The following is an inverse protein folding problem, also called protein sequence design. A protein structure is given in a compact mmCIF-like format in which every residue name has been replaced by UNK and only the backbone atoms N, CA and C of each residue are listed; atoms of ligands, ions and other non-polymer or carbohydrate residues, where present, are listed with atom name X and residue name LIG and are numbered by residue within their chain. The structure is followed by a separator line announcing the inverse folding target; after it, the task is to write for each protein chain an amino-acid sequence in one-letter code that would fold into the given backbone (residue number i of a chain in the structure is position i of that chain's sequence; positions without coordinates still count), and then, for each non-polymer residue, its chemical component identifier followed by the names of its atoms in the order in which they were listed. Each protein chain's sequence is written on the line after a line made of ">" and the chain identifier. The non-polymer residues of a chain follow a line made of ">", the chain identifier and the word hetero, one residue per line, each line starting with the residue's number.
data_IF_797310091981
#
_entry.id   IF_797310091981
#
_cell.length_a   1.000
_cell.length_b   1.000
_cell.length_c   1.000
_cell.angle_alpha   90.00
_cell.angle_beta   90.00
_cell.angle_gamma   90.00
#
_symmetry.space_group_name_H-M   'P 1'
#
loop_
_entity.id
_entity.type
_entity.pdbx_description
1 polymer ?
#
# COMPACT_ATOMS: atom_id res chain seq x y z
N UNK A 1 -28.25 73.98 34.92
CA UNK A 1 -29.90 73.57 34.04
C UNK A 1 -30.07 72.65 32.25
N UNK A 2 -29.93 72.22 32.29
CA UNK A 2 -29.97 71.82 30.48
C UNK A 2 -29.42 71.53 29.48
N UNK A 3 -28.81 70.01 29.26
CA UNK A 3 -29.58 69.24 28.49
C UNK A 3 -29.70 69.49 26.85
N UNK A 4 -28.91 68.90 25.94
CA UNK A 4 -29.60 68.39 25.03
C UNK A 4 -28.50 67.20 24.04
N UNK A 5 -28.91 66.17 24.09
CA UNK A 5 -28.53 64.88 23.34
C UNK A 5 -29.08 65.08 21.41
N UNK A 6 -28.07 65.21 20.53
CA UNK A 6 -28.74 64.90 19.26
C UNK A 6 -27.96 64.30 18.40
N UNK A 7 -28.19 62.66 18.63
CA UNK A 7 -28.00 61.87 17.52
C UNK A 7 -28.64 61.88 16.21
N UNK A 8 -27.77 62.25 15.12
CA UNK A 8 -28.32 62.26 14.10
C UNK A 8 -27.60 61.00 13.26
N UNK A 9 -27.42 59.63 13.49
CA UNK A 9 -28.36 59.27 11.93
C UNK A 9 -28.23 59.39 10.71
N UNK A 10 -26.78 59.24 10.06
CA UNK A 10 -27.11 58.78 8.79
C UNK A 10 -26.63 57.58 8.25
N UNK A 11 -27.85 56.91 8.21
CA UNK A 11 -27.89 55.57 7.55
C UNK A 11 -27.35 55.90 6.24
N UNK A 12 -26.09 55.27 6.19
CA UNK A 12 -25.40 54.80 4.81
C UNK A 12 -26.00 52.93 5.34
N UNK A 13 -26.54 52.67 4.00
CA UNK A 13 -26.47 51.15 3.63
C UNK A 13 -25.62 50.57 4.35
N UNK A 14 -25.77 49.20 5.11
CA UNK A 14 -24.62 48.06 5.25
C UNK A 14 -24.58 47.46 3.62
N UNK A 15 -24.20 48.11 2.56
CA UNK A 15 -23.34 46.96 2.35
C UNK A 15 -22.43 46.33 2.65
N UNK A 16 -23.19 44.85 2.97
CA UNK A 16 -21.87 43.81 3.40
C UNK A 16 -20.59 44.35 2.31
N UNK A 17 -19.40 44.56 2.67
CA UNK A 17 -18.40 44.85 2.11
C UNK A 17 -18.51 43.71 1.01
N UNK A 18 -18.67 43.32 -0.02
CA UNK A 18 -18.13 42.71 -1.39
C UNK A 18 -16.78 42.39 -0.67
N UNK A 19 -16.19 40.99 0.31
CA UNK A 19 -15.16 40.82 -0.08
C UNK A 19 -14.33 41.06 -1.62
N UNK A 20 -13.09 41.58 -1.07
CA UNK A 20 -12.38 42.07 -2.37
C UNK A 20 -12.19 40.57 -3.00
N UNK A 21 -11.97 40.77 -4.11
CA UNK A 21 -11.67 40.29 -5.13
C UNK A 21 -10.07 39.52 -5.14
N UNK A 22 -9.13 40.44 -4.15
CA UNK A 22 -8.24 39.84 -2.89
C UNK A 22 -8.31 38.96 -2.15
N UNK A 23 -9.12 39.05 -1.32
CA UNK A 23 -9.14 38.55 -0.11
C UNK A 23 -10.07 37.59 -0.04
N UNK A 24 -11.18 36.84 -1.44
CA UNK A 24 -11.69 35.74 -2.05
C UNK A 24 -10.33 34.83 -2.30
N UNK A 25 -9.53 36.16 -3.29
CA UNK A 25 -8.30 34.95 -3.90
C UNK A 25 -7.32 34.95 -2.67
N UNK A 26 -7.04 35.01 -1.87
CA UNK A 26 -5.83 35.12 -0.71
C UNK A 26 -7.04 33.50 0.36
N UNK A 27 -7.84 34.00 0.64
CA UNK A 27 -8.72 32.76 1.23
C UNK A 27 -8.79 31.70 0.42
N UNK A 28 -9.01 31.76 -0.82
CA UNK A 28 -9.14 30.69 -1.99
C UNK A 28 -7.71 30.11 -1.58
N UNK A 29 -7.12 30.20 -1.57
CA UNK A 29 -5.03 29.67 -1.59
C UNK A 29 -4.53 29.21 -0.51
N UNK A 30 -5.49 30.24 0.62
CA UNK A 30 -5.18 29.62 2.27
C UNK A 30 -5.92 27.97 2.02
N UNK A 31 -7.01 27.93 1.90
CA UNK A 31 -8.50 26.98 2.16
C UNK A 31 -7.62 25.36 0.99
N UNK A 32 -7.19 25.76 -0.10
CA UNK A 32 -6.47 25.06 -1.04
C UNK A 32 -5.20 24.55 -0.59
N UNK A 33 -4.95 25.11 0.06
CA UNK A 33 -3.10 24.68 0.91
C UNK A 33 -3.47 24.08 2.12
N UNK A 34 -4.75 24.47 2.93
CA UNK A 34 -4.44 23.36 3.83
C UNK A 34 -5.17 21.86 3.47
N UNK A 35 -5.94 22.12 2.51
CA UNK A 35 -6.52 20.81 1.58
C UNK A 35 -5.45 20.25 1.02
N UNK A 36 -4.45 20.49 1.01
CA UNK A 36 -3.31 19.86 0.35
C UNK A 36 -2.24 19.12 1.46
N UNK A 37 -2.64 20.41 2.54
CA UNK A 37 -1.71 19.77 3.88
C UNK A 37 -2.49 18.30 4.59
N UNK A 38 -3.80 18.79 3.97
CA UNK A 38 -4.35 17.16 5.11
C UNK A 38 -3.76 15.97 4.29
N UNK A 39 -4.29 16.05 2.77
CA UNK A 39 -3.74 14.96 1.60
C UNK A 39 -2.16 14.36 2.38
N UNK A 40 -1.62 15.19 2.40
CA UNK A 40 0.33 14.87 2.81
C UNK A 40 0.43 14.23 3.92
N UNK A 41 -0.51 14.89 4.81
CA UNK A 41 -0.27 14.67 6.59
C UNK A 41 -1.04 12.62 6.78
N UNK A 42 -1.86 12.60 5.75
CA UNK A 42 -2.84 11.31 5.95
C UNK A 42 -1.88 9.94 5.41
N UNK A 43 -0.64 10.07 4.06
CA UNK A 43 0.08 9.82 4.21
C UNK A 43 1.08 9.18 4.97
N UNK A 44 1.53 10.06 6.11
CA UNK A 44 2.36 10.20 6.71
C UNK A 44 2.45 8.56 8.01
N UNK A 45 0.95 8.72 7.98
CA UNK A 45 0.29 7.98 9.13
C UNK A 45 0.66 6.17 8.48
N UNK A 46 0.58 5.94 7.47
CA UNK A 46 0.46 4.63 6.53
C UNK A 46 1.78 3.84 6.94
N UNK A 47 3.06 4.94 7.13
CA UNK A 47 4.23 4.22 7.05
C UNK A 47 4.52 3.49 8.41
N UNK A 48 4.45 4.06 9.55
CA UNK A 48 4.38 3.64 10.93
C UNK A 48 3.87 2.11 11.12
N UNK A 49 2.92 1.60 10.33
CA UNK A 49 2.09 0.56 10.78
C UNK A 49 2.97 -1.11 10.15
N UNK A 50 3.09 -0.65 9.33
CA UNK A 50 4.09 -2.11 9.39
C UNK A 50 5.30 -2.06 10.04
N UNK A 51 6.53 -1.34 10.31
CA UNK A 51 7.69 -1.31 10.95
C UNK A 51 7.08 -2.04 12.64
N UNK A 52 6.46 -2.17 12.76
CA UNK A 52 5.57 -3.02 14.37
C UNK A 52 5.32 -4.57 13.85
N UNK A 53 5.55 -5.11 13.06
CA UNK A 53 5.22 -6.53 12.66
C UNK A 53 6.53 -7.48 13.36
N UNK A 54 5.95 -8.43 14.24
CA UNK A 54 6.42 -9.22 14.97
C UNK A 54 6.12 -10.83 14.61
N UNK A 55 6.41 -11.72 15.48
CA UNK A 55 5.55 -13.26 15.51
C UNK A 55 4.73 -13.63 15.71
N UNK A 56 3.98 -12.72 16.64
CA UNK A 56 2.70 -12.65 17.90
C UNK A 56 1.78 -11.31 16.64
N UNK A 57 2.01 -10.73 15.68
CA UNK A 57 1.15 -10.16 14.87
C UNK A 57 0.11 -10.73 14.24
N UNK A 58 -1.04 -10.87 14.00
CA UNK A 58 -2.18 -10.99 13.62
C UNK A 58 -2.32 -10.79 12.31
N UNK A 59 -2.69 -11.75 11.63
CA UNK A 59 -3.33 -11.57 9.96
C UNK A 59 -3.98 -10.57 9.98
N UNK A 60 -5.31 -10.26 10.84
CA UNK A 60 -5.94 -9.21 10.96
C UNK A 60 -5.53 -7.85 11.09
N UNK A 61 -3.83 -8.01 11.14
CA UNK A 61 -3.41 -6.48 11.34
C UNK A 61 -2.77 -6.32 9.94
N UNK A 62 -2.57 -7.43 9.30
CA UNK A 62 -2.29 -7.08 7.79
C UNK A 62 -3.69 -6.96 7.07
N UNK A 63 -4.85 -7.47 7.09
CA UNK A 63 -6.13 -6.59 6.71
C UNK A 63 -6.45 -5.46 7.75
N UNK A 64 -5.98 -5.09 8.41
CA UNK A 64 -6.05 -3.57 8.77
C UNK A 64 -4.71 -2.88 8.18
N UNK A 65 -3.60 -3.12 8.19
CA UNK A 65 -3.39 -2.57 6.88
C UNK A 65 -3.71 -2.05 5.37
N UNK A 66 -4.13 -2.89 4.84
CA UNK A 66 -5.04 -3.03 3.49
C UNK A 66 -6.19 -1.98 3.54
N UNK A 67 -6.80 -2.33 4.71
CA UNK A 67 -7.77 -0.83 4.78
C UNK A 67 -7.47 0.43 5.43
N UNK A 68 -6.25 0.73 5.94
CA UNK A 68 -5.32 1.40 5.83
C UNK A 68 -5.31 1.91 4.60
N UNK A 69 -4.44 1.37 4.31
CA UNK A 69 -4.27 1.78 2.84
C UNK A 69 -5.51 2.21 1.73
N UNK A 70 -6.33 1.64 2.12
CA UNK A 70 -8.01 1.79 1.12
C UNK A 70 -8.07 3.22 1.43
N UNK A 71 -8.25 3.15 2.82
CA UNK A 71 -9.12 4.62 4.18
C UNK A 71 -8.33 5.57 3.29
N UNK A 72 -7.06 5.50 3.28
CA UNK A 72 -5.71 6.97 2.92
C UNK A 72 -6.15 7.72 1.35
N UNK A 73 -6.03 6.85 0.41
CA UNK A 73 -6.27 7.28 -0.43
C UNK A 73 -7.43 7.28 -0.95
N UNK A 74 -8.41 6.66 -0.17
CA UNK A 74 -9.64 7.05 -1.30
C UNK A 74 -10.31 8.57 -0.41
N UNK A 75 -9.66 8.80 1.48
CA UNK A 75 -9.52 10.05 1.72
C UNK A 75 -8.98 11.40 0.77
N UNK A 76 -7.78 11.05 -0.21
CA UNK A 76 -7.12 11.66 -0.97
C UNK A 76 -7.43 12.09 -2.11
N UNK A 77 -8.47 10.79 -2.41
CA UNK A 77 -9.79 11.02 -3.72
C UNK A 77 -10.19 12.38 -3.65
N UNK A 78 -11.16 12.09 -2.49
CA UNK A 78 -12.20 12.61 -2.51
C UNK A 78 -11.44 14.14 -1.69
N UNK A 79 -10.54 14.75 -1.12
CA UNK A 79 -10.18 15.77 -0.69
C UNK A 79 -9.05 16.47 -2.11
N UNK A 80 -9.10 15.77 -3.23
CA UNK A 80 -8.54 16.65 -4.50
C UNK A 80 -9.74 16.84 -5.65
N UNK A 81 -10.60 16.13 -5.57
CA UNK A 81 -12.11 16.06 -6.05
C UNK A 81 -12.78 17.30 -5.72
N UNK A 82 -12.85 17.52 -4.29
CA UNK A 82 -13.21 18.94 -3.11
C UNK A 82 -12.04 20.35 -3.77
N UNK A 83 -10.88 20.12 -4.01
CA UNK A 83 -9.69 20.83 -4.17
C UNK A 83 -10.08 21.51 -5.45
N UNK A 84 -11.14 20.36 -6.92
CA UNK A 84 -11.05 21.02 -8.03
C UNK A 84 -12.74 21.68 -8.01
N UNK A 85 -13.70 21.49 -7.20
CA UNK A 85 -14.51 21.86 -6.83
C UNK A 85 -14.60 23.55 -6.77
N UNK A 86 -13.69 23.46 -4.98
CA UNK A 86 -13.64 24.99 -5.04
C UNK A 86 -12.89 25.91 -5.70
N UNK A 87 -12.26 25.18 -6.77
CA UNK A 87 -11.52 25.75 -7.42
C UNK A 87 -12.56 26.51 -8.61
N UNK A 88 -13.81 25.74 -9.41
CA UNK A 88 -14.26 25.81 -10.15
C UNK A 88 -15.23 26.99 -9.06
N UNK A 89 -15.75 26.91 -8.36
CA UNK A 89 -16.63 28.12 -7.43
C UNK A 89 -15.90 29.05 -6.76
N UNK A 90 -14.50 29.37 -6.88
CA UNK A 90 -14.04 30.78 -6.65
C UNK A 90 -13.34 31.26 -7.85
N UNK A 91 -13.97 30.77 -9.22
CA UNK A 91 -13.59 31.10 -10.47
C UNK A 91 -11.96 31.25 -10.96
N UNK A 92 -11.19 30.49 -10.41
CA UNK A 92 -9.82 29.50 -10.44
C UNK A 92 -9.38 29.69 -12.04
N UNK A 93 -8.35 30.51 -12.65
CA UNK A 93 -8.45 30.35 -14.55
C UNK A 93 -7.75 29.22 -14.41
N UNK A 94 -6.92 28.09 -13.38
CA UNK A 94 -6.52 26.64 -13.57
C UNK A 94 -7.36 25.78 -13.08
N UNK A 95 -8.61 26.12 -12.99
CA UNK A 95 -9.65 25.11 -12.73
C UNK A 95 -9.48 23.45 -13.15
N UNK A 96 -9.59 24.19 -14.17
CA UNK A 96 -9.94 22.93 -15.62
C UNK A 96 -8.54 22.13 -15.63
N UNK A 97 -7.56 22.67 -15.81
CA UNK A 97 -6.03 22.17 -16.13
C UNK A 97 -6.13 21.17 -14.77
N UNK A 98 -6.50 21.78 -13.81
CA UNK A 98 -6.21 20.66 -12.36
C UNK A 98 -7.28 19.51 -12.38
N UNK A 99 -8.54 19.87 -12.59
CA UNK A 99 -9.57 18.74 -12.77
C UNK A 99 -8.45 17.77 -13.94
N UNK A 100 -8.00 17.96 -15.11
CA UNK A 100 -7.87 16.96 -16.07
C UNK A 100 -6.53 16.44 -15.14
N UNK A 101 -5.95 16.77 -14.54
CA UNK A 101 -4.75 16.19 -13.51
C UNK A 101 -5.27 15.21 -12.49
N UNK A 102 -6.33 15.89 -12.21
CA UNK A 102 -6.70 14.90 -10.83
C UNK A 102 -7.59 13.32 -11.59
N UNK A 103 -8.27 13.96 -12.52
CA UNK A 103 -9.19 12.65 -12.94
C UNK A 103 -8.11 11.77 -13.40
N UNK A 104 -6.70 12.14 -14.08
CA UNK A 104 -5.58 11.62 -14.36
C UNK A 104 -4.97 10.25 -12.97
N UNK A 105 -4.90 11.41 -12.94
CA UNK A 105 -4.40 10.50 -11.02
C UNK A 105 -5.08 9.83 -10.64
N UNK A 106 -6.66 9.93 -10.68
CA UNK A 106 -7.79 9.20 -9.26
C UNK A 106 -8.03 7.74 -10.73
N UNK A 107 -8.22 7.99 -11.89
CA UNK A 107 -8.39 6.70 -12.44
C UNK A 107 -7.15 6.08 -13.35
N UNK A 108 -6.15 6.55 -12.50
CA UNK A 108 -5.17 5.93 -13.25
C UNK A 108 -3.99 5.26 -12.81
N UNK A 109 -4.61 5.84 -11.58
CA UNK A 109 -3.53 5.52 -9.98
C UNK A 109 -4.96 4.90 -9.03
N UNK A 110 -5.12 6.16 -8.34
CA UNK A 110 -5.89 6.15 -7.16
C UNK A 110 -7.07 5.14 -6.82
N UNK A 111 -7.87 5.03 -7.82
CA UNK A 111 -9.07 4.23 -7.62
C UNK A 111 -8.65 2.54 -7.91
N UNK A 112 -7.50 2.05 -9.04
CA UNK A 112 -6.25 0.94 -8.55
C UNK A 112 -5.87 0.52 -7.56
N UNK A 113 -5.11 1.61 -6.70
CA UNK A 113 -5.31 1.05 -5.30
C UNK A 113 -5.79 0.67 -4.45
N UNK A 114 -7.24 1.91 -4.24
CA UNK A 114 -8.29 1.59 -2.98
C UNK A 114 -9.12 -0.43 -3.53
N UNK A 115 -9.37 -0.39 -5.20
CA UNK A 115 -10.39 -1.51 -5.65
C UNK A 115 -8.84 -3.33 -4.79
N UNK A 116 -7.65 -2.19 -5.17
CA UNK A 116 -6.42 -3.71 -5.33
C UNK A 116 -6.09 -3.90 -3.57
N UNK A 117 -6.46 -3.23 -2.58
CA UNK A 117 -6.21 -3.15 -1.36
C UNK A 117 -7.56 -3.75 -0.43
N UNK A 118 -8.90 -3.23 -1.20
CA UNK A 118 -10.25 -3.73 -1.00
C UNK A 118 -9.95 -5.15 -1.34
N UNK A 119 -9.85 -5.64 -2.21
CA UNK A 119 -9.34 -6.80 -2.85
C UNK A 119 -8.56 -7.64 -1.73
N UNK A 120 -7.40 -7.35 -1.51
CA UNK A 120 -6.40 -7.95 -0.56
C UNK A 120 -6.96 -8.17 0.79
N UNK A 121 -7.38 -7.23 1.55
CA UNK A 121 -8.44 -7.00 2.69
C UNK A 121 -9.28 -8.15 3.01
N UNK A 122 -9.99 -8.99 1.95
CA UNK A 122 -10.67 -10.54 1.63
C UNK A 122 -9.66 -11.52 2.36
N UNK A 123 -8.78 -11.55 1.93
CA UNK A 123 -7.84 -12.36 2.10
C UNK A 123 -7.31 -12.96 3.52
N UNK A 124 -6.86 -11.61 4.18
CA UNK A 124 -5.84 -11.48 5.56
C UNK A 124 -7.07 -11.55 6.90
N UNK A 125 -7.80 -12.39 7.00
CA UNK A 125 -8.84 -12.02 8.09
C UNK A 125 -8.81 -13.52 8.71
N UNK A 126 -8.08 -13.27 9.67
CA UNK A 126 -7.50 -14.59 11.12
C UNK A 126 -6.60 -13.33 12.25
N UNK A 127 -7.15 -14.21 13.42
CA UNK A 127 -6.55 -14.11 14.35
C UNK A 127 -5.04 -14.94 14.66
N UNK A 128 -4.74 -15.46 13.88
CA UNK A 128 -3.34 -16.70 13.62
C UNK A 128 -2.36 -15.27 13.81
N UNK A 129 -1.66 -15.51 14.12
CA UNK A 129 0.01 -15.00 14.06
C UNK A 129 0.78 -15.07 12.58
N UNK A 130 1.19 -14.16 12.02
CA UNK A 130 1.70 -14.12 10.75
C UNK A 130 2.97 -15.48 10.82
N UNK A 131 3.35 -15.38 12.05
CA UNK A 131 4.56 -16.79 12.14
C UNK A 131 4.03 -18.01 12.86
N UNK A 132 2.93 -18.41 12.23
CA UNK A 132 1.94 -19.18 12.53
C UNK A 132 2.50 -20.93 12.11
N UNK A 133 2.94 -21.57 13.11
CA UNK A 133 3.82 -22.57 12.60
C UNK A 133 3.41 -23.43 13.57
N UNK A 134 3.00 -25.15 13.13
CA UNK A 134 2.16 -26.15 14.34
C UNK A 134 3.91 -26.25 15.09
N UNK A 135 3.34 -27.06 16.38
CA UNK A 135 4.52 -27.42 17.34
C UNK A 135 5.03 -28.81 17.08
N UNK A 136 4.21 -29.79 16.25
CA UNK A 136 4.28 -30.66 15.52
C UNK A 136 3.62 -31.15 14.40
N UNK A 137 4.02 -31.37 13.52
CA UNK A 137 3.26 -32.10 12.18
C UNK A 137 2.08 -30.68 11.66
N UNK A 138 1.45 -30.52 10.87
CA UNK A 138 0.58 -30.09 10.66
C UNK A 138 0.11 -28.67 10.22
N UNK A 139 1.07 -28.53 9.08
CA UNK A 139 0.72 -27.91 8.18
C UNK A 139 -0.38 -27.58 7.65
N UNK A 140 -1.40 -25.70 7.29
CA UNK A 140 -2.91 -26.15 6.76
C UNK A 140 -2.64 -24.42 5.67
N UNK A 141 -3.12 -24.94 4.67
CA UNK A 141 -3.42 -23.69 3.87
C UNK A 141 -3.80 -22.79 4.30
N UNK A 142 -3.40 -21.57 3.12
CA UNK A 142 -4.04 -20.16 2.83
C UNK A 142 -5.42 -20.24 2.30
N UNK A 143 -6.50 -19.68 3.02
CA UNK A 143 -7.86 -19.61 2.09
C UNK A 143 -7.81 -17.53 2.24
N UNK A 144 -8.38 -17.15 0.97
CA UNK A 144 -8.17 -16.45 0.13
C UNK A 144 -7.42 -15.74 -0.16
N UNK A 145 -6.19 -16.70 -0.84
CA UNK A 145 -5.19 -16.42 -1.62
C UNK A 145 -4.85 -15.50 -2.57
N UNK A 146 -6.08 -16.26 -3.66
CA UNK A 146 -6.32 -15.37 -4.49
C UNK A 146 -6.77 -14.12 -4.40
N UNK A 147 -7.32 -13.61 -3.30
CA UNK A 147 -7.54 -12.07 -3.17
C UNK A 147 -6.69 -11.28 -3.39
N UNK A 148 -5.91 -12.04 -1.78
CA UNK A 148 -4.76 -11.05 -1.88
C UNK A 148 -3.73 -11.19 -2.69
N UNK A 149 -3.23 -12.10 -4.05
CA UNK A 149 -2.95 -12.31 -5.00
C UNK A 149 -3.50 -11.05 -6.01
N UNK A 150 -4.74 -11.18 -6.35
CA UNK A 150 -5.38 -10.42 -7.03
C UNK A 150 -6.01 -8.89 -6.63
N UNK A 151 -5.61 -8.84 -5.65
CA UNK A 151 -5.71 -7.06 -4.50
C UNK A 151 -3.92 -6.62 -4.58
N UNK A 152 -3.01 -7.21 -4.27
CA UNK A 152 -1.65 -6.79 -4.21
C UNK A 152 -1.68 -6.87 -5.74
N UNK A 153 -1.57 -7.61 -6.43
CA UNK A 153 -1.48 -7.15 -8.12
C UNK A 153 -1.96 -6.06 -8.78
N UNK A 154 -3.47 -5.88 -8.52
CA UNK A 154 -4.11 -4.57 -8.84
C UNK A 154 -3.48 -3.49 -8.33
N UNK A 155 -2.61 -3.68 -7.23
CA UNK A 155 -1.46 -2.35 -6.83
C UNK A 155 -0.22 -2.12 -7.44
N UNK A 156 0.18 -3.21 -7.36
CA UNK A 156 1.62 -3.42 -7.92
C UNK A 156 1.88 -2.70 -9.29
N UNK A 157 0.81 -3.23 -10.45
CA UNK A 157 1.16 -3.05 -11.94
C UNK A 157 0.97 -1.61 -11.82
N UNK A 158 0.35 -0.85 -10.54
CA UNK A 158 0.53 0.62 -11.02
C UNK A 158 1.48 1.03 -10.58
N UNK A 159 1.73 0.77 -9.23
CA UNK A 159 3.04 1.25 -8.40
C UNK A 159 4.47 0.83 -9.00
N UNK A 160 4.54 -0.30 -8.95
CA UNK A 160 5.71 -1.46 -9.07
C UNK A 160 6.39 -1.46 -10.51
N UNK A 161 6.06 -1.57 -11.59
CA UNK A 161 6.09 -1.61 -13.27
C UNK A 161 7.49 -1.67 -13.33
N UNK A 162 7.81 -2.44 -13.45
CA UNK A 162 9.28 -3.33 -14.64
C UNK A 162 10.45 -3.07 -12.64
N UNK A 163 9.76 -3.40 -12.05
CA UNK A 163 10.84 -3.47 -10.28
C UNK A 163 10.94 -4.35 -9.99
N UNK A 164 11.63 -5.14 -9.35
CA UNK A 164 12.10 -6.46 -9.06
C UNK A 164 12.02 -7.24 -9.98
N UNK A 165 12.18 -8.65 -9.88
CA UNK A 165 12.06 -9.91 -10.73
C UNK A 165 11.38 -11.21 -9.97
N UNK A 166 10.47 -11.88 -10.11
CA UNK A 166 9.55 -12.81 -9.90
C UNK A 166 10.73 -14.05 -9.51
N UNK A 167 11.87 -14.37 -10.48
CA UNK A 167 13.01 -15.67 -10.55
C UNK A 167 13.88 -14.91 -10.10
N UNK A 168 14.01 -14.12 -9.48
CA UNK A 168 14.95 -13.27 -8.59
C UNK A 168 15.70 -14.08 -7.44
N UNK A 169 17.34 -14.66 -7.03
CA UNK A 169 17.27 -15.25 -6.53
C UNK A 169 18.28 -17.07 -7.39
N UNK A 170 18.50 -17.56 -6.21
CA UNK A 170 18.94 -18.94 -6.93
C UNK A 170 17.70 -20.03 -6.74
N UNK A 171 18.18 -21.37 -7.28
CA UNK A 171 17.69 -22.65 -7.03
C UNK A 171 18.30 -23.33 -5.93
N UNK A 172 19.16 -22.94 -5.24
CA UNK A 172 20.03 -23.84 -4.23
C UNK A 172 19.44 -23.88 -2.61
N UNK A 173 19.52 -24.75 -2.40
CA UNK A 173 19.11 -25.34 -1.16
C UNK A 173 20.61 -24.58 -0.05
N UNK A 174 19.82 -24.10 1.13
CA UNK A 174 21.34 -23.41 2.18
C UNK A 174 21.83 -24.62 2.63
N UNK A 175 21.34 -25.85 3.05
CA UNK A 175 21.91 -26.82 3.75
C UNK A 175 23.32 -27.20 3.29
N UNK A 176 24.05 -27.18 1.72
CA UNK A 176 24.80 -27.57 0.89
C UNK A 176 25.70 -25.84 0.32
N UNK A 177 24.35 -25.07 -0.46
CA UNK A 177 24.70 -23.89 -1.12
C UNK A 177 25.19 -24.02 -2.35
N UNK A 178 24.76 -25.23 -3.21
CA UNK A 178 25.05 -25.57 -3.94
C UNK A 178 23.80 -26.82 -5.35
N UNK A 179 23.15 -27.49 -4.08
CA UNK A 179 22.18 -28.35 -5.03
C UNK A 179 21.27 -27.53 -4.88
N UNK A 180 20.40 -27.51 -6.03
CA UNK A 180 19.17 -27.39 -6.53
C UNK A 180 17.89 -27.69 -5.32
N UNK A 181 16.99 -26.98 -4.77
CA UNK A 181 15.76 -27.79 -4.59
C UNK A 181 15.26 -28.45 -5.25
N UNK A 182 14.37 -29.51 -4.63
CA UNK A 182 13.28 -30.33 -5.56
C UNK A 182 11.83 -29.60 -5.67
N UNK A 183 11.30 -29.95 -7.09
CA UNK A 183 10.16 -29.72 -7.20
C UNK A 183 9.11 -30.13 -6.55
N UNK A 184 9.51 -31.37 -5.91
CA UNK A 184 8.68 -32.12 -5.12
C UNK A 184 8.98 -31.95 -3.58
N UNK A 185 9.75 -30.94 -3.47
CA UNK A 185 10.11 -30.42 -1.61
C UNK A 185 10.43 -31.26 -0.88
N UNK A 186 11.81 -31.93 -1.04
CA UNK A 186 12.44 -33.17 -0.85
C UNK A 186 12.87 -32.65 0.84
N UNK A 187 13.14 -33.23 1.65
CA UNK A 187 13.66 -33.13 3.04
C UNK A 187 14.42 -31.93 3.25
N UNK A 188 14.52 -30.97 4.09
CA UNK A 188 15.56 -30.22 4.23
C UNK A 188 15.10 -28.96 3.61
N UNK A 189 13.87 -29.02 2.58
CA UNK A 189 14.00 -27.73 1.87
C UNK A 189 12.90 -26.89 2.41
N UNK A 190 12.63 -25.55 1.67
CA UNK A 190 12.04 -24.84 2.53
C UNK A 190 10.41 -24.92 1.84
N UNK A 191 10.37 -25.69 1.08
CA UNK A 191 9.17 -26.45 -0.05
C UNK A 191 8.33 -27.06 1.36
N UNK A 192 9.33 -27.95 2.22
CA UNK A 192 8.31 -28.96 2.94
C UNK A 192 7.67 -28.01 4.47
N UNK A 193 7.79 -26.88 4.37
CA UNK A 193 7.23 -26.01 5.22
C UNK A 193 6.01 -26.13 4.93
N UNK A 194 5.18 -26.07 3.77
CA UNK A 194 3.79 -26.09 2.99
C UNK A 194 3.18 -27.32 3.17
N UNK A 195 3.77 -28.36 3.13
CA UNK A 195 2.99 -30.03 3.76
C UNK A 195 1.78 -29.89 4.76
N UNK A 196 1.21 -30.41 4.46
CA UNK A 196 0.47 -30.46 5.56
C UNK A 196 0.80 -31.58 7.09
N UNK A 197 1.40 -32.73 6.14
CA UNK A 197 1.69 -33.64 7.45
C UNK A 197 2.77 -33.13 8.18
N UNK A 198 4.57 -32.90 7.96
CA UNK A 198 5.29 -31.84 8.86
C UNK A 198 6.54 -31.90 7.85
N UNK A 199 7.62 -30.89 8.00
CA UNK A 199 8.53 -30.38 7.81
C UNK A 199 9.92 -31.21 7.31
N UNK A 200 9.55 -32.59 8.03
CA UNK A 200 10.37 -33.66 8.14
C UNK A 200 10.58 -33.95 9.88
N UNK A 201 11.69 -34.86 9.91
CA UNK A 201 11.83 -34.94 11.34
C UNK A 201 12.90 -33.39 12.04
N UNK A 202 13.04 -33.51 13.22
CA UNK A 202 14.14 -32.77 14.10
C UNK A 202 15.19 -32.01 12.90
N UNK A 203 15.62 -32.51 11.83
CA UNK A 203 17.10 -32.63 11.70
C UNK A 203 16.67 -31.73 10.58
N UNK A 204 15.64 -31.91 9.76
CA UNK A 204 15.18 -31.23 8.11
C UNK A 204 14.33 -30.23 8.58
N UNK A 205 13.72 -30.77 9.60
CA UNK A 205 12.69 -29.30 9.59
C UNK A 205 13.74 -28.13 9.96
N UNK A 206 15.31 -28.38 10.71
CA UNK A 206 16.05 -27.10 11.07
C UNK A 206 16.87 -26.62 9.73
N UNK A 207 17.02 -27.55 8.57
CA UNK A 207 16.77 -27.09 7.58
C UNK A 207 16.30 -26.95 6.47
N UNK A 208 15.43 -27.00 6.56
CA UNK A 208 13.91 -26.38 5.81
C UNK A 208 13.98 -24.72 6.24
N UNK A 209 13.66 -24.42 7.61
CA UNK A 209 13.50 -23.54 8.67
C UNK A 209 14.72 -22.62 7.70
N UNK A 210 16.48 -23.49 7.57
CA UNK A 210 17.61 -22.65 7.27
C UNK A 210 17.20 -21.70 5.70
N UNK A 211 17.13 -22.80 5.10
CA UNK A 211 16.41 -22.80 3.51
C UNK A 211 15.47 -21.62 3.32
N UNK A 212 14.16 -21.49 4.11
CA UNK A 212 13.44 -20.72 4.24
C UNK A 212 13.90 -18.97 4.71
N UNK A 213 14.65 -18.95 5.55
CA UNK A 213 15.86 -18.10 5.96
C UNK A 213 16.73 -17.60 4.81
N UNK A 214 17.08 -18.17 3.94
CA UNK A 214 17.94 -18.07 3.29
C UNK A 214 17.19 -17.32 1.67
N UNK A 215 16.21 -18.14 1.78
CA UNK A 215 15.50 -17.93 0.31
C UNK A 215 14.91 -15.97 0.64
N UNK A 216 14.37 -16.22 1.91
CA UNK A 216 13.48 -14.43 2.31
C UNK A 216 14.62 -13.40 2.81
N UNK A 217 15.70 -14.00 2.62
CA UNK A 217 17.73 -12.95 2.87
C UNK A 217 18.17 -12.88 1.73
N UNK A 218 17.78 -13.57 0.56
CA UNK A 218 18.12 -13.40 -0.54
C UNK A 218 17.65 -12.64 -1.72
N UNK A 219 16.38 -11.85 -1.54
CA UNK A 219 15.32 -11.26 -2.20
C UNK A 219 15.39 -10.24 -1.49
N UNK A 220 14.54 -9.17 -2.44
CA UNK A 220 13.72 -7.40 -2.05
C UNK A 220 12.33 -8.21 -1.98
N UNK A 221 12.07 -6.73 -0.81
CA UNK A 221 10.44 -6.49 -1.46
C UNK A 221 9.60 -6.64 -2.38
N UNK A 222 10.27 -5.93 -3.51
CA UNK A 222 9.53 -5.74 -4.94
C UNK A 222 9.81 -7.44 -5.62
N UNK A 223 10.53 -7.98 -5.66
CA UNK A 223 11.08 -9.68 -5.63
C UNK A 223 9.83 -10.65 -5.19
N UNK A 224 9.43 -10.36 -4.05
CA UNK A 224 8.40 -10.97 -3.38
C UNK A 224 7.27 -10.33 -3.73
N UNK A 225 7.34 -9.39 -4.35
CA UNK A 225 6.04 -9.20 -4.84
C UNK A 225 6.03 -9.31 -6.07
N UNK A 226 6.76 -9.31 -6.77
CA UNK A 226 6.59 -9.79 -7.84
C UNK A 226 6.43 -11.01 -8.48
N UNK A 227 6.99 -12.35 -7.78
CA UNK A 227 6.85 -13.76 -7.44
C UNK A 227 5.09 -13.59 -7.00
N UNK A 228 4.23 -13.18 -5.57
CA UNK A 228 3.26 -13.33 -5.93
C UNK A 228 2.07 -13.14 -6.80
N UNK A 229 2.80 -11.93 -7.84
CA UNK A 229 1.50 -11.36 -8.79
C UNK A 229 1.66 -12.21 -10.00
N UNK A 230 2.78 -13.36 -9.68
CA UNK A 230 2.81 -13.56 -11.31
C UNK A 230 1.72 -14.74 -11.45
N UNK A 231 1.56 -14.68 -12.88
CA UNK A 231 0.19 -15.25 -13.22
C UNK A 231 0.44 -16.95 -12.83
N UNK A 232 -0.38 -17.27 -12.27
CA UNK A 232 -0.30 -19.05 -12.38
C UNK A 232 1.30 -19.45 -10.85
N UNK A 233 1.71 -18.54 -11.10
CA UNK A 233 3.12 -18.56 -10.02
C UNK A 233 2.97 -19.35 -8.65
N UNK A 234 4.22 -20.27 -8.99
CA UNK A 234 4.68 -21.48 -7.90
C UNK A 234 4.47 -21.13 -6.42
N UNK A 235 4.52 -19.58 -6.14
CA UNK A 235 4.19 -18.63 -4.93
C UNK A 235 3.21 -18.96 -4.51
N UNK A 236 2.04 -18.34 -5.24
CA UNK A 236 0.73 -18.66 -4.72
C UNK A 236 0.66 -20.16 -4.69
N UNK A 237 0.76 -20.93 -5.76
CA UNK A 237 0.62 -22.45 -5.31
C UNK A 237 0.53 -23.36 -3.78
N UNK A 238 1.91 -22.60 -3.67
CA UNK A 238 2.71 -23.22 -2.39
C UNK A 238 2.01 -22.83 -1.37
N UNK A 239 1.48 -21.31 -1.67
CA UNK A 239 0.44 -21.21 -0.34
C UNK A 239 -0.70 -21.47 -0.26
N UNK A 240 -1.64 -21.96 -1.52
CA UNK A 240 -2.66 -22.57 -1.22
C UNK A 240 -3.03 -24.19 -1.24
N UNK A 241 -1.69 -24.78 -1.79
CA UNK A 241 -1.13 -26.22 -1.54
C UNK A 241 -0.88 -26.98 -0.61
N UNK A 242 -0.95 -28.07 -0.12
CA UNK A 242 -0.66 -28.88 1.49
C UNK A 242 0.29 -29.80 0.80
N UNK A 243 0.94 -29.91 -0.20
CA UNK A 243 1.87 -30.83 -0.28
C UNK A 243 3.04 -30.01 -0.44
N UNK A 244 3.60 -28.91 -0.49
CA UNK A 244 4.83 -28.36 -1.27
C UNK A 244 5.17 -28.17 -2.20
N UNK A 245 4.66 -29.10 -3.09
CA UNK A 245 5.14 -29.30 -4.60
C UNK A 245 4.85 -27.90 -5.48
N UNK A 246 6.06 -27.82 -6.40
CA UNK A 246 5.59 -26.92 -7.34
C UNK A 246 5.93 -27.97 -8.75
N UNK A 247 6.04 -26.88 -9.41
CA UNK A 247 6.00 -27.59 -11.50
C UNK A 247 8.12 -27.95 -11.64
N UNK A 248 8.75 -26.51 -11.29
CA UNK A 248 10.36 -26.24 -11.60
C UNK A 248 10.27 -26.55 -9.78
N UNK A 249 11.83 -26.44 -10.09
CA UNK A 249 12.89 -25.79 -8.68
C UNK A 249 12.61 -24.45 -8.17
N UNK A 250 11.97 -24.39 -6.99
CA UNK A 250 11.62 -23.07 -6.64
C UNK A 250 12.71 -22.24 -6.41
N UNK A 251 12.83 -20.86 -7.00
CA UNK A 251 13.96 -20.25 -7.01
C UNK A 251 13.67 -19.33 -5.65
N UNK A 252 15.04 -18.34 -4.62
CA UNK A 252 14.32 -17.92 -3.77
C UNK A 252 12.97 -16.84 -3.58
N UNK A 253 12.89 -16.22 -4.89
CA UNK A 253 11.79 -14.86 -4.91
C UNK A 253 10.21 -15.71 -5.14
N UNK A 254 10.49 -17.00 -5.17
CA UNK A 254 8.75 -18.11 -5.02
C UNK A 254 9.32 -18.70 -3.86
N UNK A 255 9.79 -19.12 -3.47
CA UNK A 255 9.85 -19.44 -1.71
C UNK A 255 9.44 -18.41 -1.00
N UNK A 256 10.18 -17.13 -1.15
CA UNK A 256 9.65 -16.08 -0.52
C UNK A 256 8.51 -15.14 -0.24
N UNK A 257 7.97 -15.78 -1.49
CA UNK A 257 6.33 -15.16 -1.86
C UNK A 257 5.08 -16.21 -1.64
N UNK A 258 5.81 -17.20 -1.95
CA UNK A 258 4.85 -18.32 -1.15
C UNK A 258 5.27 -18.07 0.51
N UNK A 259 6.25 -17.92 1.17
CA UNK A 259 5.87 -17.65 2.41
C UNK A 259 5.01 -16.47 2.71
N UNK A 260 5.20 -15.31 2.69
CA UNK A 260 4.76 -14.20 2.58
C UNK A 260 3.24 -14.69 2.42
N UNK A 261 2.82 -14.91 1.43
CA UNK A 261 1.41 -15.54 1.21
C UNK A 261 0.89 -16.13 2.14
N UNK A 262 1.22 -17.26 2.65
CA UNK A 262 0.95 -18.41 3.33
C UNK A 262 0.59 -17.83 4.74
N UNK A 263 1.60 -16.37 5.10
CA UNK A 263 1.70 -15.88 6.20
C UNK A 263 0.79 -14.88 6.15
N UNK A 264 0.07 -14.03 5.40
CA UNK A 264 -1.09 -13.12 5.31
C UNK A 264 -2.54 -13.96 5.25
N UNK A 265 -2.56 -14.85 4.70
CA UNK A 265 -3.66 -15.77 4.04
C UNK A 265 -4.40 -16.23 5.40
N UNK A 266 -5.55 -16.44 5.74
CA UNK A 266 -6.69 -17.34 6.14
C UNK A 266 -6.15 -17.95 6.65
N UNK A 267 -5.93 -18.62 8.09
CA UNK A 267 -5.54 -20.09 8.34
C UNK A 267 -4.54 -20.76 7.57
N UNK A 268 -3.69 -20.03 7.17
CA UNK A 268 -2.51 -20.38 6.70
C UNK A 268 -1.51 -20.78 7.74
N UNK A 269 -1.06 -21.65 7.83
CA UNK A 269 0.20 -21.96 8.77
C UNK A 269 1.15 -22.98 8.19
N UNK A 270 2.26 -23.22 8.33
CA UNK A 270 3.98 -23.76 8.18
C UNK A 270 3.71 -25.27 9.14
N UNK A 271 4.38 -25.93 8.72
CA UNK A 271 4.21 -27.30 9.04
C UNK A 271 5.59 -27.62 9.96
N UNK A 272 5.44 -28.06 11.31
CA UNK A 272 6.60 -28.67 12.18
C UNK A 272 7.21 -29.84 11.76
N UNK A 273 8.09 -30.01 12.86
CA UNK A 273 8.97 -31.47 12.37
C UNK A 273 7.95 -32.52 12.98
N UNK A 274 8.10 -33.38 12.60
CA UNK A 274 7.49 -34.97 12.73
C UNK A 274 7.67 -35.35 14.33
N UNK A 275 8.88 -34.90 15.10
CA UNK A 275 8.73 -35.06 16.47
C UNK A 275 9.19 -33.62 17.19
N UNK A 276 8.82 -33.96 18.35
CA UNK A 276 8.67 -32.55 19.49
C UNK A 276 9.87 -32.13 19.55
N UNK A 277 10.65 -31.68 18.80
CA UNK A 277 12.02 -31.50 18.97
C UNK A 277 12.20 -30.32 17.59
N UNK A 278 12.03 -29.22 17.75
CA UNK A 278 13.17 -27.90 17.71
C UNK A 278 11.87 -26.81 17.49
N UNK A 279 12.67 -26.27 18.86
CA UNK A 279 11.62 -24.59 19.33
C UNK A 279 12.82 -23.74 18.43
N UNK A 280 13.99 -24.06 17.93
CA UNK A 280 14.12 -23.27 17.06
C UNK A 280 14.33 -23.39 15.58
N UNK A 281 13.56 -24.30 14.75
CA UNK A 281 13.40 -24.07 13.21
C UNK A 281 11.82 -23.71 13.67
N UNK A 282 10.65 -23.70 14.64
CA UNK A 282 9.54 -22.51 14.55
C UNK A 282 10.09 -21.07 14.75
N UNK A 283 11.42 -20.73 15.37
CA UNK A 283 11.77 -19.19 15.57
C UNK A 283 12.04 -19.04 14.64
N UNK A 284 12.93 -19.62 13.56
CA UNK A 284 13.81 -19.64 12.46
C UNK A 284 12.40 -19.75 11.14
N UNK A 285 11.64 -20.22 11.21
CA UNK A 285 10.17 -19.98 10.42
C UNK A 285 9.13 -18.65 10.45
N UNK A 286 8.91 -18.88 11.96
CA UNK A 286 8.23 -17.31 11.95
C UNK A 286 8.88 -15.89 11.88
N UNK A 287 10.03 -15.90 11.98
CA UNK A 287 10.86 -14.92 11.34
C UNK A 287 10.96 -14.62 9.94
N UNK A 288 11.24 -15.63 9.29
CA UNK A 288 11.81 -15.77 7.95
C UNK A 288 10.04 -15.07 7.29
N UNK A 289 8.84 -16.04 7.78
CA UNK A 289 7.61 -15.23 7.33
C UNK A 289 7.33 -13.95 8.17
N UNK A 290 7.60 -13.30 9.36
CA UNK A 290 7.49 -11.51 9.90
C UNK A 290 8.50 -11.12 8.86
N UNK A 291 9.85 -11.44 7.87
CA UNK A 291 10.66 -10.73 7.46
C UNK A 291 10.39 -10.50 6.03
N UNK A 292 9.56 -11.47 5.45
CA UNK A 292 8.89 -11.93 3.93
C UNK A 292 7.34 -10.59 3.76
N UNK A 293 7.00 -10.82 5.01
CA UNK A 293 5.38 -9.95 4.93
C UNK A 293 6.16 -8.38 5.42
N UNK A 294 6.84 -8.15 5.96
CA UNK A 294 7.64 -6.98 6.08
C UNK A 294 7.89 -6.06 5.35
N UNK A 295 9.01 -7.11 4.42
CA UNK A 295 9.26 -6.41 3.04
C UNK A 295 8.46 -6.13 2.24
N UNK A 296 7.36 -7.33 1.70
CA UNK A 296 6.62 -6.71 0.64
C UNK A 296 6.04 -5.47 1.02
N UNK A 297 5.28 -5.31 2.11
CA UNK A 297 4.37 -4.77 3.07
C UNK A 297 5.07 -3.21 3.06
N UNK A 298 6.21 -2.99 3.26
CA UNK A 298 6.98 -1.82 3.06
C UNK A 298 7.51 -1.47 1.58
N UNK A 299 7.96 -2.52 1.12
CA UNK A 299 8.01 -2.13 -0.66
C UNK A 299 7.07 -1.31 -1.18
N UNK A 300 6.19 -1.86 -0.69
CA UNK A 300 4.55 -1.46 -1.78
C UNK A 300 3.74 -0.52 -1.01
N UNK A 301 4.37 0.15 0.33
CA UNK A 301 4.10 1.28 0.71
C UNK A 301 4.62 2.47 0.31
N UNK A 302 6.01 2.16 0.08
CA UNK A 302 7.19 3.04 -0.27
C UNK A 302 6.92 3.39 -1.86
N UNK A 303 6.32 2.62 -2.98
CA UNK A 303 5.52 2.35 -3.78
C UNK A 303 4.43 3.44 -4.31
N UNK A 304 3.32 3.19 -3.37
CA UNK A 304 2.13 3.30 -3.30
C UNK A 304 2.58 5.57 -3.08
N UNK A 305 3.14 5.42 -2.11
CA UNK A 305 3.86 6.80 -1.78
C UNK A 305 4.74 7.50 -2.86
N UNK A 306 5.45 6.87 -3.08
CA UNK A 306 6.17 7.65 -4.45
C UNK A 306 5.13 8.07 -5.71
N UNK A 307 4.22 6.80 -6.11
CA UNK A 307 3.33 7.25 -7.10
C UNK A 307 2.50 8.07 -6.40
N UNK A 308 1.98 8.13 -5.53
CA UNK A 308 1.10 9.38 -5.30
C UNK A 308 1.33 10.89 -5.49
N UNK A 309 2.67 10.97 -4.24
CA UNK A 309 3.76 12.15 -5.01
C UNK A 309 3.69 12.44 -5.48
N UNK A 310 4.23 11.89 -7.18
CA UNK A 310 4.86 12.53 -8.40
C UNK A 310 3.23 12.59 -8.60
N UNK A 311 1.65 12.30 -8.74
CA UNK A 311 0.78 12.42 -9.25
C UNK A 311 0.31 13.52 -8.42
N UNK A 312 0.73 13.91 -7.29
CA UNK A 312 -0.03 15.14 -6.40
C UNK A 312 1.44 16.51 -6.67
N UNK A 313 2.36 16.30 -7.60
CA UNK A 313 3.24 17.21 -8.29
C UNK A 313 2.54 17.42 -9.42
N UNK A 314 2.63 17.10 -10.20
CA UNK A 314 1.50 17.08 -11.56
C UNK A 314 0.26 17.97 -11.37
N UNK A 315 -0.78 17.76 -9.96
CA UNK A 315 -1.78 18.78 -9.97
C UNK A 315 -1.18 19.81 -9.25
N UNK A 316 -0.26 19.76 -8.71
CA UNK A 316 0.18 21.30 -8.14
C UNK A 316 0.66 22.12 -9.30
N UNK A 317 1.64 21.52 -10.18
CA UNK A 317 1.62 21.82 -11.36
C UNK A 317 0.96 22.34 -11.57
N UNK A 318 -0.40 22.11 -12.52
CA UNK A 318 -1.52 22.13 -12.89
C UNK A 318 -2.32 23.27 -12.34
N UNK A 319 -2.48 23.44 -10.81
CA UNK A 319 -2.41 24.41 -10.14
C UNK A 319 -2.52 25.71 -10.08
N UNK A 320 -0.92 25.72 -10.78
CA UNK A 320 -0.13 26.85 -10.96
C UNK A 320 0.04 28.19 -9.30
N UNK A 321 0.16 27.19 -8.61
CA UNK A 321 0.21 28.02 -7.04
C UNK A 321 1.82 28.35 -7.05
N UNK A 322 1.77 29.59 -7.68
CA UNK A 322 3.00 30.24 -7.23
C UNK A 322 2.91 31.44 -6.32
N UNK A 323 2.90 31.68 -5.12
CA UNK A 323 3.19 32.72 -4.37
C UNK A 323 3.48 34.36 -4.69
N UNK A 324 3.77 34.06 -6.12
CA UNK A 324 3.95 35.64 -6.92
C UNK A 324 3.74 35.49 -8.00
N UNK A 325 2.31 34.58 -8.03
CA UNK A 325 1.85 35.04 -9.54
C UNK A 325 1.04 36.19 -9.28
N UNK A 326 0.80 37.20 -10.06
CA UNK A 326 0.15 38.37 -10.06
C UNK A 326 -0.92 38.12 -10.74
N UNK A 327 -2.47 38.34 -10.04
CA UNK A 327 -3.83 37.49 -10.88
C UNK A 327 -3.93 38.69 -11.96
N UNK A 328 -4.10 37.67 -13.06
CA UNK A 328 -4.55 38.30 -14.38
C UNK A 328 -5.93 39.31 -14.15
N UNK A 329 -5.34 40.42 -14.15
CA UNK A 329 -6.57 41.59 -14.28
C UNK A 329 -7.15 41.41 -15.84
N UNK A 330 -8.21 40.52 -16.21
CA UNK A 330 -8.74 40.88 -17.30
C UNK A 330 -9.68 42.27 -16.81
N UNK A 331 -8.96 43.24 -17.20
CA UNK A 331 -9.92 44.46 -17.25
C UNK A 331 -10.37 44.31 -18.70
N UNK A 332 -11.67 43.87 -18.77
CA UNK A 332 -12.78 44.20 -19.57
C UNK A 332 -13.40 45.12 -19.52
N UNK A 333 -13.30 46.32 -18.83
CA UNK A 333 -13.99 47.70 -19.05
C UNK A 333 -13.96 48.19 -20.41
N UNK A 334 -14.93 47.37 -21.45
CA UNK A 334 -15.74 48.33 -22.28
C UNK A 334 -15.85 49.95 -22.11
N UNK A 335 -14.91 50.41 -22.62
CA UNK A 335 -14.82 51.92 -22.45
C UNK A 335 -16.57 52.60 -22.74
N UNK A 336 -17.19 53.60 -21.82
CA UNK A 336 -18.45 54.13 -22.22
C UNK A 336 -18.30 55.26 -23.30
N UNK A 337 -19.48 55.72 -24.10
CA UNK A 337 -19.63 56.48 -25.00
C UNK A 337 -21.21 57.03 -24.82
N UNK A 338 -21.22 57.43 -23.87
CA UNK A 338 -22.50 58.63 -23.85
C UNK A 338 -22.33 59.67 -24.27
N UNK A 339 -22.69 60.20 -25.41
CA UNK A 339 -23.45 61.51 -25.52
C UNK A 339 -24.79 61.37 -26.35
N UNK A 340 -24.86 62.88 -25.32
CA UNK A 340 -26.45 63.63 -25.47
C UNK A 340 -27.05 63.52 -26.55
#
# INVERSE_FOLDING_TARGET
>A
MTLFLGFVSCNSSGTVAEESPQSRFLKSVISLGNDFLNVFTSFGDMVGGVLGFNSNTKKSDVGAYFKKVHDTVEGTKTSLEKIVADMKTEGNPNAEATDTAVKKLVSETLIKITEGASEALKGAESDDPIGNVADQNGGAAGIGVDSLVKGIKGIVDVVLKGVGNADAGDDKKASDGSTARTANAADGEAGKLFASANAGDASNAKKSAADAAKAVGAVTGADILQAIIKDNGEAAKLAKETSGNVTVAPKDATIAGGIALRAMAKGGKFAGPSDNASVDAKKIVAGAAVSAVTKALDTLTIAIRKTIDLGLKEVQEAMKINASDTPVISDNKTSEAKSE
#
